data_IF_912112882649
#
_entry.id   IF_912112882649
#
_cell.length_a   1.000
_cell.length_b   1.000
_cell.length_c   1.000
_cell.angle_alpha   90.00
_cell.angle_beta   90.00
_cell.angle_gamma   90.00
#
_symmetry.space_group_name_H-M   'P 1'
#
loop_
_entity.id
_entity.type
_entity.pdbx_description
1 polymer ?
#
# COMPACT_ATOMS: atom_id res chain seq x y z
N UNK A 1 -23.71 -11.13 5.90
CA UNK A 1 -23.27 -12.34 5.25
C UNK A 1 -21.31 -11.68 4.69
N UNK A 2 -21.37 -10.65 4.71
CA UNK A 2 -20.25 -9.95 4.35
C UNK A 2 -19.25 -9.91 5.58
N UNK A 3 -20.27 -9.78 6.82
CA UNK A 3 -19.03 -9.71 8.20
C UNK A 3 -19.02 -10.02 8.42
N UNK A 4 -19.66 -11.88 7.77
CA UNK A 4 -18.83 -13.11 8.36
C UNK A 4 -17.73 -13.11 7.27
N UNK A 5 -17.51 -13.10 6.24
CA UNK A 5 -16.99 -13.29 5.34
C UNK A 5 -15.36 -12.69 5.57
N UNK A 6 -15.45 -11.47 5.85
CA UNK A 6 -14.51 -10.76 6.30
C UNK A 6 -14.04 -10.45 7.59
N UNK A 7 -14.43 -11.46 8.20
CA UNK A 7 -13.75 -11.60 9.99
C UNK A 7 -12.40 -12.07 9.89
N UNK A 8 -11.50 -11.71 10.59
CA UNK A 8 -10.50 -12.02 10.50
C UNK A 8 -9.97 -13.45 11.48
N UNK A 9 -9.90 -14.46 11.74
CA UNK A 9 -9.06 -15.21 13.05
C UNK A 9 -8.45 -14.79 13.77
N UNK A 10 -8.40 -14.37 14.60
CA UNK A 10 -7.34 -13.77 15.52
C UNK A 10 -6.67 -14.99 16.78
N UNK A 11 -7.01 -16.03 16.08
CA UNK A 11 -6.70 -17.12 17.47
C UNK A 11 -5.30 -17.31 16.97
N UNK A 12 -4.88 -17.47 18.27
CA UNK A 12 -2.77 -17.45 18.77
C UNK A 12 -2.74 -18.34 19.83
N UNK A 13 -1.85 -19.45 19.63
CA UNK A 13 -1.58 -20.77 20.75
C UNK A 13 -0.75 -19.57 21.73
N UNK A 14 -0.78 -19.67 22.95
CA UNK A 14 0.16 -19.90 23.81
C UNK A 14 1.69 -19.73 23.89
N UNK A 15 2.07 -21.01 23.06
CA UNK A 15 3.20 -21.35 22.51
C UNK A 15 3.96 -20.50 21.09
N UNK A 16 2.90 -19.70 20.59
CA UNK A 16 3.58 -18.82 19.31
C UNK A 16 3.49 -16.98 20.45
N UNK A 17 2.64 -16.92 21.47
CA UNK A 17 2.92 -16.16 22.01
C UNK A 17 3.88 -15.44 22.80
N UNK A 18 4.34 -16.25 23.65
CA UNK A 18 5.76 -17.05 24.29
C UNK A 18 7.19 -16.74 23.32
N UNK A 19 6.75 -17.01 21.92
CA UNK A 19 8.01 -16.51 20.78
C UNK A 19 7.54 -15.45 20.65
N UNK A 20 6.84 -14.64 20.30
CA UNK A 20 6.55 -12.92 20.36
C UNK A 20 7.59 -11.97 21.14
N UNK A 21 7.06 -12.71 22.68
CA UNK A 21 7.99 -12.00 23.08
C UNK A 21 9.71 -12.03 23.18
N UNK A 22 10.07 -13.26 22.90
CA UNK A 22 11.42 -13.25 22.52
C UNK A 22 11.88 -12.38 21.00
N UNK A 23 10.78 -12.34 20.25
CA UNK A 23 11.02 -11.53 18.97
C UNK A 23 11.13 -9.83 19.86
N UNK A 24 10.49 -9.43 20.26
CA UNK A 24 10.00 -8.43 20.41
C UNK A 24 11.80 -7.87 21.44
N UNK A 25 11.96 -8.55 22.08
CA UNK A 25 13.22 -8.74 22.74
C UNK A 25 14.27 -8.51 22.39
N UNK A 26 14.17 -8.87 21.11
CA UNK A 26 15.49 -9.50 20.15
C UNK A 26 15.16 -8.28 19.41
N UNK A 27 14.89 -7.74 18.91
CA UNK A 27 14.00 -6.33 17.70
C UNK A 27 14.86 -5.10 18.36
N UNK A 28 14.34 -5.19 20.08
CA UNK A 28 14.55 -3.53 20.90
C UNK A 28 16.28 -3.48 21.38
N UNK A 29 16.96 -5.05 20.76
CA UNK A 29 18.47 -4.79 21.44
C UNK A 29 19.26 -4.72 19.51
N UNK A 30 18.67 -4.12 18.66
CA UNK A 30 18.69 -3.92 17.47
C UNK A 30 18.91 -2.46 17.14
N UNK A 31 19.59 -2.09 16.32
CA UNK A 31 19.73 -0.37 16.01
C UNK A 31 18.17 -0.32 14.90
N UNK A 32 16.93 -0.08 15.44
CA UNK A 32 16.05 0.43 14.25
C UNK A 32 16.49 1.72 13.79
N UNK A 33 16.96 1.82 12.34
CA UNK A 33 16.93 2.66 11.68
C UNK A 33 15.35 3.57 11.23
N UNK A 34 14.39 2.60 11.02
CA UNK A 34 13.10 2.66 10.92
C UNK A 34 12.22 2.62 11.76
N UNK A 35 12.03 3.65 13.13
CA UNK A 35 11.11 3.70 13.83
C UNK A 35 9.80 3.65 13.00
N UNK A 36 8.94 2.72 12.76
CA UNK A 36 7.68 3.14 12.13
C UNK A 36 7.09 3.89 13.68
N UNK A 37 6.76 5.12 13.22
CA UNK A 37 6.01 6.15 14.50
C UNK A 37 4.93 5.18 15.44
N UNK A 38 4.59 4.27 14.52
CA UNK A 38 3.06 3.36 15.23
C UNK A 38 3.54 1.71 15.72
N UNK A 39 4.86 1.31 15.46
CA UNK A 39 4.61 -0.08 16.00
C UNK A 39 4.47 0.25 17.43
N UNK A 40 4.78 1.13 18.38
CA UNK A 40 4.50 1.45 19.60
C UNK A 40 2.75 1.69 20.23
N UNK A 41 1.93 1.53 19.07
CA UNK A 41 0.70 1.57 18.82
C UNK A 41 -0.12 0.49 19.71
N UNK A 42 -0.34 0.36 20.88
CA UNK A 42 -0.84 -1.08 21.71
C UNK A 42 -2.38 -1.63 20.57
N UNK A 43 -2.61 -1.52 19.87
CA UNK A 43 -3.55 -1.67 18.70
C UNK A 43 -3.49 -2.80 17.78
N UNK A 44 -1.62 -2.87 17.48
CA UNK A 44 -1.14 -3.79 16.78
C UNK A 44 -0.93 -4.83 17.38
N UNK A 45 -1.42 -5.98 16.34
CA UNK A 45 -1.42 -7.37 16.96
C UNK A 45 -1.00 -8.19 15.93
N UNK A 46 -0.21 -9.36 16.35
CA UNK A 46 0.35 -10.25 15.28
C UNK A 46 -0.96 -11.14 14.71
N UNK A 47 -0.69 -11.18 13.77
CA UNK A 47 -2.22 -12.52 13.07
C UNK A 47 -1.60 -13.98 12.61
N UNK A 48 -2.16 -14.50 12.39
CA UNK A 48 -1.40 -16.20 11.61
C UNK A 48 -2.20 -16.13 10.42
N UNK A 49 -1.50 -15.45 9.22
CA UNK A 49 -1.58 -15.54 7.62
C UNK A 49 -2.28 -16.88 6.97
N UNK A 50 -2.08 -18.20 7.54
CA UNK A 50 -2.30 -19.48 7.31
C UNK A 50 -4.08 -19.38 7.85
N UNK A 51 -4.88 -19.41 8.35
CA UNK A 51 -5.70 -19.01 9.16
C UNK A 51 -6.48 -18.18 8.42
N UNK A 52 -5.66 -17.06 8.10
CA UNK A 52 -6.36 -15.90 7.22
C UNK A 52 -6.21 -15.67 5.89
N UNK A 53 -6.32 -16.85 4.77
CA UNK A 53 -5.67 -16.98 3.32
C UNK A 53 -6.96 -15.26 2.57
N UNK A 54 -6.41 -15.07 1.67
CA UNK A 54 -6.67 -13.51 0.95
C UNK A 54 -7.70 -14.96 0.00
N UNK A 55 -8.87 -14.72 -0.12
CA UNK A 55 -10.29 -14.51 -0.81
C UNK A 55 -11.30 -13.78 -0.93
N UNK A 56 -12.13 -14.59 -1.43
CA UNK A 56 -13.61 -13.40 -1.90
C UNK A 56 -14.21 -13.38 -0.30
N UNK A 57 -14.07 -12.20 0.16
CA UNK A 57 -14.92 -11.55 1.10
C UNK A 57 -16.32 -10.91 1.49
N UNK A 58 -16.52 -11.06 0.00
CA UNK A 58 -18.17 -10.10 -0.20
C UNK A 58 -17.76 -8.46 -0.28
N UNK A 59 -16.44 -8.24 -0.04
CA UNK A 59 -16.57 -6.26 0.40
C UNK A 59 -16.65 -6.08 -1.15
N UNK A 60 -17.58 -5.27 -1.63
CA UNK A 60 -18.13 -4.66 -2.81
C UNK A 60 -18.99 -3.33 -2.90
N UNK A 61 -18.54 -2.52 -3.97
CA UNK A 61 -20.00 -1.42 -3.51
C UNK A 61 -19.09 0.09 -3.54
N UNK A 62 -19.95 0.57 -3.01
CA UNK A 62 -19.50 2.53 -3.01
C UNK A 62 -18.09 2.49 -2.27
N UNK A 63 -17.81 1.37 -0.93
CA UNK A 63 -16.60 1.35 -0.25
C UNK A 63 -15.96 1.31 -0.76
N UNK A 64 -15.14 0.30 -1.22
CA UNK A 64 -13.92 -0.59 -1.71
C UNK A 64 -13.66 0.49 -3.22
N UNK A 65 -14.36 1.11 -3.88
CA UNK A 65 -14.19 1.90 -4.89
C UNK A 65 -14.02 3.64 -4.69
N UNK A 66 -14.10 3.93 -3.62
CA UNK A 66 -13.51 5.13 -2.83
C UNK A 66 -12.62 4.84 -2.36
N UNK A 67 -12.03 3.77 -1.50
CA UNK A 67 -10.61 3.39 -1.05
C UNK A 67 -9.75 3.22 -2.09
N UNK A 68 -10.19 2.73 -3.44
CA UNK A 68 -9.09 2.39 -4.29
C UNK A 68 -9.06 3.73 -5.18
N UNK A 69 -9.96 4.66 -5.42
CA UNK A 69 -10.12 5.24 -5.51
C UNK A 69 -8.85 6.62 -5.08
N UNK A 70 -9.08 6.69 -3.61
CA UNK A 70 -7.92 7.79 -2.76
C UNK A 70 -6.99 7.03 -3.26
N UNK A 71 -6.42 5.88 -3.47
CA UNK A 71 -5.27 4.93 -3.34
C UNK A 71 -4.87 5.60 -4.50
N UNK A 72 -5.30 5.57 -6.14
CA UNK A 72 -4.85 6.31 -7.48
C UNK A 72 -4.61 7.91 -7.33
N UNK A 73 -5.57 8.34 -6.26
CA UNK A 73 -5.34 9.68 -6.29
C UNK A 73 -3.96 10.22 -5.54
N UNK A 74 -3.64 9.37 -4.77
CA UNK A 74 -1.97 9.12 -4.03
C UNK A 74 -0.85 9.27 -5.36
N UNK A 75 -0.81 9.43 -6.81
CA UNK A 75 -0.57 9.37 -7.37
C UNK A 75 0.03 10.96 -7.84
N UNK A 76 1.04 11.29 -6.83
CA UNK A 76 1.13 12.63 -6.83
C UNK A 76 2.85 12.80 -6.70
N UNK A 77 3.97 12.45 -7.65
CA UNK A 77 5.02 12.96 -7.98
C UNK A 77 5.10 14.18 -8.20
N UNK A 78 5.89 15.05 -7.45
CA UNK A 78 6.89 16.43 -7.89
C UNK A 78 7.38 15.72 -9.16
N UNK A 79 7.11 16.73 -10.32
CA UNK A 79 8.27 16.80 -11.44
C UNK A 79 9.50 17.86 -11.07
N UNK A 80 10.47 16.92 -11.08
CA UNK A 80 12.15 17.57 -10.96
C UNK A 80 11.74 18.76 -11.64
N UNK A 81 11.77 19.77 -10.60
CA UNK A 81 12.53 20.70 -11.15
C UNK A 81 13.91 20.66 -11.59
N UNK A 82 14.47 21.45 -12.81
CA UNK A 82 15.67 21.35 -13.22
C UNK A 82 16.56 20.12 -13.66
N UNK A 83 16.20 18.71 -14.28
CA UNK A 83 16.79 17.94 -15.00
C UNK A 83 15.85 18.05 -16.43
N UNK A 84 15.43 18.84 -17.39
CA UNK A 84 14.63 18.93 -18.64
C UNK A 84 15.37 17.22 -19.41
N UNK A 85 14.85 16.37 -19.83
CA UNK A 85 14.35 15.67 -20.90
C UNK A 85 13.15 15.25 -20.74
N UNK A 86 12.60 16.18 -21.89
CA UNK A 86 11.46 16.37 -22.25
C UNK A 86 10.74 17.76 -22.71
N UNK A 87 11.21 19.15 -21.92
CA UNK A 87 10.33 19.81 -22.13
C UNK A 87 10.08 19.94 -23.73
N UNK A 88 10.62 20.07 -24.49
CA UNK A 88 10.83 20.12 -26.19
C UNK A 88 9.35 19.21 -26.81
N UNK A 89 8.92 18.45 -26.16
CA UNK A 89 7.94 17.86 -26.72
C UNK A 89 6.54 18.25 -26.69
N UNK A 90 6.40 19.14 -25.60
CA UNK A 90 4.97 19.90 -25.41
C UNK A 90 4.94 21.22 -26.23
N UNK A 91 5.55 21.09 -27.67
CA UNK A 91 5.59 22.48 -28.52
C UNK A 91 4.67 21.86 -30.00
N UNK A 92 4.76 20.77 -30.23
CA UNK A 92 4.66 19.90 -31.45
C UNK A 92 3.85 19.21 -31.34
N UNK A 93 3.21 18.44 -30.20
CA UNK A 93 1.81 17.87 -30.28
C UNK A 93 0.78 18.25 -30.08
N UNK A 94 -0.32 18.29 -30.10
CA UNK A 94 -1.43 18.93 -29.63
C UNK A 94 -2.35 18.64 -28.43
N UNK A 95 -3.03 19.09 -28.14
CA UNK A 95 -3.87 19.54 -26.55
C UNK A 95 -4.39 18.44 -25.91
N UNK A 96 -4.17 17.13 -26.88
CA UNK A 96 -4.61 15.85 -26.53
C UNK A 96 -3.07 15.04 -26.12
N UNK A 97 -2.12 15.13 -26.83
CA UNK A 97 -0.86 14.24 -26.23
C UNK A 97 -0.32 14.52 -24.82
N UNK A 98 -0.50 15.44 -24.34
CA UNK A 98 -0.32 16.25 -23.35
C UNK A 98 -0.49 16.02 -22.12
N UNK A 99 -1.01 14.42 -21.15
CA UNK A 99 -2.26 14.27 -20.15
C UNK A 99 -0.29 12.99 -20.25
N UNK A 100 -0.73 11.63 -20.92
CA UNK A 100 0.28 10.56 -21.06
C UNK A 100 1.40 11.27 -21.40
N UNK A 101 2.26 11.71 -22.40
CA UNK A 101 3.44 12.44 -22.43
C UNK A 101 3.92 13.28 -20.99
N UNK A 102 3.26 13.62 -20.47
CA UNK A 102 3.76 14.44 -19.23
C UNK A 102 3.53 14.05 -17.72
N UNK A 103 3.40 12.77 -18.19
CA UNK A 103 3.61 12.21 -16.60
C UNK A 103 5.09 11.85 -16.60
N UNK A 104 4.87 12.07 -15.25
CA UNK A 104 6.65 11.83 -15.07
C UNK A 104 6.71 10.75 -14.95
N UNK A 105 7.56 9.31 -15.28
CA UNK A 105 7.38 8.21 -15.25
C UNK A 105 7.44 7.21 -13.99
N UNK A 106 7.62 8.08 -12.90
CA UNK A 106 6.99 7.60 -11.49
C UNK A 106 5.80 7.59 -11.22
N UNK A 107 4.91 8.62 -11.97
CA UNK A 107 3.29 8.08 -11.86
C UNK A 107 3.27 6.77 -12.84
N UNK A 108 3.63 7.04 -13.97
CA UNK A 108 3.21 5.40 -14.97
C UNK A 108 3.51 4.03 -13.98
N UNK A 109 4.59 4.00 -13.46
CA UNK A 109 5.58 3.12 -12.61
C UNK A 109 4.53 2.57 -11.48
N UNK A 110 3.79 3.85 -10.71
CA UNK A 110 2.96 3.78 -9.79
C UNK A 110 1.72 3.49 -9.99
N UNK A 111 1.26 3.94 -11.41
CA UNK A 111 -0.38 3.19 -11.65
C UNK A 111 -0.16 1.46 -12.33
N UNK A 112 1.09 1.56 -13.03
CA UNK A 112 1.06 -0.05 -13.31
C UNK A 112 1.13 -0.92 -11.76
N UNK A 113 1.68 -0.43 -10.76
CA UNK A 113 1.82 -1.39 -9.58
C UNK A 113 0.32 -1.48 -9.16
N UNK A 114 -0.22 -0.28 -8.53
CA UNK A 114 -1.23 -0.16 -8.55
C UNK A 114 -2.21 -1.03 -8.71
N UNK A 115 -2.22 -0.95 -10.23
CA UNK A 115 -3.18 -1.47 -11.41
C UNK A 115 -2.90 -3.24 -11.31
N UNK A 116 -1.83 -3.38 -11.32
CA UNK A 116 -1.41 -4.61 -11.09
C UNK A 116 -1.71 -5.50 -9.78
N UNK A 117 -1.70 -4.80 -8.97
CA UNK A 117 -2.75 -5.31 -7.13
C UNK A 117 -3.72 -5.21 -7.17
N UNK A 118 -4.39 -4.60 -7.56
CA UNK A 118 -6.32 -4.37 -7.91
C UNK A 118 -6.64 -5.57 -9.12
N UNK A 119 -5.68 -6.47 -9.77
CA UNK A 119 -6.03 -7.40 -10.44
C UNK A 119 -6.57 -8.57 -9.96
#
# INVERSE_FOLDING_TARGET
>A
EERKLSALDTTISDEKMAEFVSWNEHDETLPMFCEIDDDHSNDLEYVDLLLNPERYTGYKGPSPHRIWRSIYEENCFKPEKDYGYGSDISRNFGPDASLEASMCLEKRAFYRLISGLHT
#
